data_IF_475132610930
#
_entry.id   IF_475132610930
#
_cell.length_a   1.000
_cell.length_b   1.000
_cell.length_c   1.000
_cell.angle_alpha   90.00
_cell.angle_beta   90.00
_cell.angle_gamma   90.00
#
_symmetry.space_group_name_H-M   'P 1'
#
loop_
_entity.id
_entity.type
_entity.pdbx_description
1 polymer ?
#
# COMPACT_ATOMS: atom_id res chain seq x y z
N UNK A 1 -7.15 10.88 -1.28
CA UNK A 1 -6.54 10.29 -0.54
C UNK A 1 -6.84 10.61 0.92
N UNK A 2 -6.46 9.20 1.68
CA UNK A 2 -6.55 9.51 2.89
C UNK A 2 -4.90 9.47 3.69
N UNK A 3 -4.85 10.17 5.01
CA UNK A 3 -3.96 10.48 5.18
C UNK A 3 -3.93 9.54 6.66
N UNK A 4 -4.78 9.31 7.51
CA UNK A 4 -5.19 8.07 8.13
C UNK A 4 -5.48 6.63 7.69
N UNK A 5 -4.62 5.76 8.55
CA UNK A 5 -4.99 4.33 8.09
C UNK A 5 -6.47 3.96 8.56
N UNK A 6 -7.07 3.05 7.72
CA UNK A 6 -8.53 2.75 7.64
C UNK A 6 -8.24 1.72 8.91
N UNK A 7 -8.02 1.38 10.03
CA UNK A 7 -8.51 0.78 11.27
C UNK A 7 -9.55 -0.20 11.35
N UNK A 8 -9.66 -0.95 11.16
CA UNK A 8 -10.32 -2.31 11.54
C UNK A 8 -10.65 -1.85 13.24
N UNK A 9 -12.34 -1.21 13.52
CA UNK A 9 -13.14 -0.59 14.58
C UNK A 9 -12.07 0.44 15.43
N UNK A 10 -11.58 0.98 15.18
CA UNK A 10 -10.38 1.70 15.44
C UNK A 10 -9.38 1.30 16.38
N UNK A 11 -8.89 -0.04 15.96
CA UNK A 11 -7.96 -0.61 16.96
C UNK A 11 -7.01 -1.35 16.13
N UNK A 12 -6.91 -1.97 14.91
CA UNK A 12 -5.78 -2.63 14.03
C UNK A 12 -6.13 -2.56 12.80
N UNK A 13 -5.04 -2.46 12.13
CA UNK A 13 -4.60 -2.00 10.81
C UNK A 13 -3.59 -3.22 10.43
N UNK A 14 -3.67 -3.76 9.56
CA UNK A 14 -2.55 -4.68 8.78
C UNK A 14 -1.39 -3.56 8.25
N UNK A 15 0.10 -4.11 8.06
CA UNK A 15 0.97 -3.34 7.33
C UNK A 15 1.83 -4.53 6.28
N UNK A 16 1.15 -5.12 5.17
CA UNK A 16 2.06 -5.99 4.05
C UNK A 16 2.52 -5.39 2.99
N UNK A 17 3.82 -6.56 2.37
CA UNK A 17 4.02 -5.62 1.09
C UNK A 17 3.47 -6.45 -0.24
N UNK A 18 3.16 -5.29 -1.05
CA UNK A 18 2.89 -6.18 -2.09
C UNK A 18 3.99 -6.42 -3.27
N UNK A 19 3.77 -7.65 -4.01
CA UNK A 19 4.57 -7.69 -5.31
C UNK A 19 4.56 -7.33 -7.01
N UNK A 20 2.70 -6.76 -6.71
CA UNK A 20 2.31 -6.30 -8.47
C UNK A 20 1.06 -5.13 -7.58
N UNK A 21 0.82 -3.92 -8.64
CA UNK A 21 0.08 -3.12 -8.48
C UNK A 21 -1.32 -4.36 -8.44
N UNK A 22 -1.82 -5.38 -9.29
CA UNK A 22 -2.94 -6.58 -9.25
C UNK A 22 -2.47 -7.00 -7.69
N UNK A 23 -1.49 -7.21 -7.25
CA UNK A 23 -1.93 -7.88 -5.85
C UNK A 23 -1.89 -6.81 -4.69
N UNK A 24 -1.30 -5.50 -4.88
CA UNK A 24 -1.85 -4.37 -3.93
C UNK A 24 -3.34 -4.44 -4.11
N UNK A 25 -3.81 -4.73 -5.10
CA UNK A 25 -5.50 -3.86 -5.18
C UNK A 25 -5.79 -5.68 -4.28
N UNK A 26 -5.70 -6.93 -4.67
CA UNK A 26 -6.38 -7.95 -4.33
C UNK A 26 -5.87 -8.02 -2.91
N UNK A 27 -4.85 -7.55 -2.40
CA UNK A 27 -4.50 -7.56 -0.77
C UNK A 27 -5.55 -6.36 -0.45
N UNK A 28 -5.75 -5.41 -0.66
CA UNK A 28 -6.66 -4.39 0.02
C UNK A 28 -7.73 -4.68 0.03
N UNK A 29 -8.81 -5.74 -1.08
CA UNK A 29 -9.99 -5.76 -1.07
C UNK A 29 -10.46 -7.41 -0.08
N UNK A 30 -8.99 -8.53 -0.14
CA UNK A 30 -9.12 -9.12 0.50
C UNK A 30 -8.43 -8.69 2.35
N UNK A 31 -8.18 -7.52 2.76
CA UNK A 31 -8.82 -6.70 3.95
C UNK A 31 -9.19 -6.14 4.36
N UNK A 32 -10.29 -6.12 3.66
CA UNK A 32 -11.46 -5.20 3.36
C UNK A 32 -11.48 -3.53 3.53
N UNK A 33 -10.35 -3.31 3.06
CA UNK A 33 -9.57 -1.95 2.99
C UNK A 33 -8.84 -1.80 4.48
N UNK A 34 -8.72 -2.39 5.54
CA UNK A 34 -7.98 -2.81 6.97
C UNK A 34 -6.80 -2.77 6.76
N UNK A 35 -5.73 -2.60 5.52
CA UNK A 35 -4.56 -2.76 5.19
C UNK A 35 -3.85 -1.25 4.91
N UNK A 36 -2.28 -1.13 4.96
CA UNK A 36 -1.56 -0.50 4.73
C UNK A 36 -0.57 -1.50 3.71
N UNK A 37 -0.54 -1.07 2.28
CA UNK A 37 0.14 -1.82 1.49
C UNK A 37 1.69 -1.22 1.33
N UNK A 38 2.73 -1.64 1.60
CA UNK A 38 4.20 -1.56 1.56
C UNK A 38 4.61 -1.55 0.55
N UNK A 39 4.65 -0.64 -0.22
CA UNK A 39 5.84 -0.63 -1.72
C UNK A 39 7.35 -0.28 -1.08
N UNK A 40 8.44 -0.86 -1.70
CA UNK A 40 9.50 -0.26 -1.09
C UNK A 40 10.57 0.56 -1.69
N UNK A 41 11.12 1.67 -0.97
CA UNK A 41 11.82 2.94 -2.28
C UNK A 41 13.09 1.96 -2.59
N UNK A 42 14.04 0.94 -2.35
CA UNK A 42 14.93 0.19 -2.21
C UNK A 42 14.45 -0.34 -3.72
N UNK A 43 13.62 -0.49 -4.60
CA UNK A 43 13.49 -1.26 -5.66
C UNK A 43 13.07 -0.19 -6.98
N UNK A 44 13.77 1.00 -6.80
CA UNK A 44 13.96 1.95 -7.53
C UNK A 44 14.97 2.67 -7.66
N UNK A 45 15.47 3.30 -8.60
CA UNK A 45 16.94 4.04 -9.02
C UNK A 45 17.31 4.79 -8.28
N UNK A 46 15.80 6.03 -8.58
CA UNK A 46 16.21 7.38 -7.89
C UNK A 46 14.23 7.78 -7.59
N UNK A 47 14.56 8.36 -6.80
CA UNK A 47 13.19 9.39 -5.97
C UNK A 47 12.49 9.69 -7.09
N UNK A 48 12.40 10.18 -8.39
CA UNK A 48 11.48 10.53 -9.15
C UNK A 48 10.65 9.10 -9.89
N UNK A 49 11.12 8.21 -9.77
CA UNK A 49 10.40 7.22 -10.41
C UNK A 49 10.20 6.31 -9.42
N UNK A 50 10.63 6.26 -8.13
CA UNK A 50 9.66 5.86 -6.68
C UNK A 50 8.54 6.52 -6.96
N UNK A 51 8.34 7.88 -6.66
CA UNK A 51 7.61 8.69 -6.56
C UNK A 51 5.99 8.63 -7.90
N UNK A 52 6.85 8.15 -8.95
CA UNK A 52 5.96 8.43 -10.14
C UNK A 52 4.71 6.92 -10.03
N UNK A 53 5.95 5.84 -9.73
CA UNK A 53 5.05 4.05 -9.28
C UNK A 53 4.34 4.80 -8.44
N UNK A 54 4.76 4.94 -6.82
CA UNK A 54 3.58 4.87 -6.09
C UNK A 54 2.81 5.67 -5.86
N UNK A 55 2.78 6.61 -6.55
CA UNK A 55 1.04 7.36 -7.01
C UNK A 55 0.20 6.05 -7.83
N UNK A 56 0.68 5.38 -8.15
CA UNK A 56 -0.37 5.03 -9.19
C UNK A 56 -1.02 3.27 -8.66
N UNK A 57 0.03 3.25 -7.39
CA UNK A 57 -0.81 1.90 -6.57
C UNK A 57 -2.06 2.74 -5.98
#
# INVERSE_FOLDING_TARGET
MNLTPNFYRDRVCLNVLAGSKDNARDIYDAAQGHVLVGVLSKNYADVPSAVADMKEY
#
